data_IF_215410724485
#
_entry.id   IF_215410724485
#
_cell.length_a   1.000
_cell.length_b   1.000
_cell.length_c   1.000
_cell.angle_alpha   90.00
_cell.angle_beta   90.00
_cell.angle_gamma   90.00
#
_symmetry.space_group_name_H-M   'P 1'
#
loop_
_entity.id
_entity.type
_entity.pdbx_description
1 polymer ?
#
# COMPACT_ATOMS: atom_id res chain seq x y z
N UNK A 1 4.43 -11.50 -8.86
CA UNK A 1 3.07 -11.18 -9.61
C UNK A 1 4.12 -9.90 -10.72
N UNK A 2 3.64 -9.45 -11.59
CA UNK A 2 4.20 -8.47 -12.35
C UNK A 2 2.86 -7.99 -13.06
N UNK A 3 2.55 -6.53 -13.52
CA UNK A 3 1.80 -5.74 -14.20
C UNK A 3 2.64 -5.53 -15.17
N UNK A 4 2.45 -6.01 -16.75
CA UNK A 4 3.13 -5.60 -18.13
C UNK A 4 2.27 -4.58 -18.79
N UNK A 5 0.89 -4.52 -18.74
CA UNK A 5 -0.07 -3.75 -19.22
C UNK A 5 -1.21 -3.28 -18.15
N UNK A 6 -1.77 -2.09 -18.36
CA UNK A 6 -2.79 -1.34 -17.50
C UNK A 6 -3.58 -1.07 -18.83
N UNK A 7 -4.84 -0.92 -18.62
CA UNK A 7 -6.11 -0.44 -19.34
C UNK A 7 -7.33 0.19 -18.39
N UNK A 8 -7.02 1.62 -18.56
CA UNK A 8 -8.49 2.05 -17.19
C UNK A 8 -9.12 2.45 -18.68
N UNK A 9 -10.80 2.61 -18.12
CA UNK A 9 -11.93 3.35 -18.84
C UNK A 9 -12.91 3.70 -17.88
N UNK A 10 -12.93 4.92 -18.02
CA UNK A 10 -13.89 5.54 -16.91
C UNK A 10 -13.44 5.96 -15.74
N UNK A 11 -12.16 6.35 -15.51
CA UNK A 11 -11.24 6.05 -13.93
C UNK A 11 -10.59 7.06 -13.82
N UNK A 12 -11.49 7.71 -12.88
CA UNK A 12 -10.76 9.31 -12.64
C UNK A 12 -10.89 10.34 -13.96
N UNK A 13 -9.50 11.00 -14.47
CA UNK A 13 -9.91 11.66 -15.45
C UNK A 13 -9.55 11.16 -16.80
N UNK A 14 -9.43 9.53 -16.96
CA UNK A 14 -9.46 8.92 -18.00
C UNK A 14 -10.34 8.00 -18.39
N UNK A 15 -11.14 9.05 -19.90
CA UNK A 15 -12.40 8.02 -20.28
C UNK A 15 -12.25 6.64 -21.25
N UNK A 16 -10.38 6.45 -21.83
CA UNK A 16 -10.25 5.31 -21.73
C UNK A 16 -8.28 5.54 -22.11
N UNK A 17 -7.65 4.89 -21.49
CA UNK A 17 -5.99 5.05 -21.80
C UNK A 17 -5.32 3.46 -21.06
N UNK A 18 -4.35 3.04 -22.12
CA UNK A 18 -3.67 2.07 -21.89
C UNK A 18 -2.25 2.35 -21.88
N UNK A 19 -1.45 1.75 -20.63
CA UNK A 19 -0.10 1.87 -20.49
C UNK A 19 0.57 0.51 -20.58
N UNK A 20 1.76 1.02 -20.88
CA UNK A 20 2.75 -0.51 -21.10
C UNK A 20 3.64 -0.56 -19.99
N UNK A 21 4.06 -1.09 -19.22
CA UNK A 21 5.34 -1.27 -18.28
C UNK A 21 6.07 -2.36 -18.58
N UNK A 22 7.82 -1.39 -18.79
CA UNK A 22 8.93 -2.23 -18.79
C UNK A 22 9.04 -3.25 -17.00
N UNK A 23 9.27 -4.37 -17.81
CA UNK A 23 9.58 -5.64 -16.83
C UNK A 23 10.35 -5.23 -15.56
N UNK A 24 10.97 -3.82 -15.31
CA UNK A 24 12.40 -3.78 -14.56
C UNK A 24 11.97 -2.77 -13.59
N UNK A 25 11.76 -0.81 -14.57
CA UNK A 25 11.85 0.02 -13.85
C UNK A 25 10.81 0.85 -14.75
N UNK A 26 10.19 2.00 -14.41
CA UNK A 26 9.08 2.81 -14.86
C UNK A 26 9.14 3.67 -14.06
N UNK A 27 9.30 5.06 -15.10
CA UNK A 27 8.97 6.42 -14.73
C UNK A 27 8.04 7.37 -15.33
N UNK A 28 7.09 7.55 -14.23
CA UNK A 28 5.90 8.29 -15.20
C UNK A 28 6.00 9.52 -14.84
N UNK A 29 6.11 10.33 -15.86
CA UNK A 29 6.96 12.31 -15.46
C UNK A 29 5.45 12.57 -16.31
N UNK A 30 5.17 13.92 -15.68
CA UNK A 30 4.08 14.71 -16.29
C UNK A 30 3.72 16.02 -15.38
N UNK A 31 2.79 16.87 -15.67
CA UNK A 31 2.55 17.98 -15.11
C UNK A 31 1.21 17.36 -13.97
N UNK A 32 1.10 18.61 -13.14
CA UNK A 32 0.50 17.85 -12.17
C UNK A 32 -1.19 17.92 -12.67
N UNK A 33 -2.28 17.53 -11.98
CA UNK A 33 -3.42 16.70 -12.49
C UNK A 33 -3.72 15.98 -13.47
N UNK A 34 -2.12 15.65 -14.10
CA UNK A 34 -2.15 15.27 -15.43
C UNK A 34 -2.97 13.22 -15.32
N UNK A 35 -2.43 13.24 -13.89
CA UNK A 35 -3.51 11.76 -13.60
C UNK A 35 -2.11 10.73 -13.00
N UNK A 36 -1.27 10.89 -13.14
CA UNK A 36 0.10 10.44 -12.66
C UNK A 36 -0.21 9.52 -11.37
N UNK A 37 -1.21 9.99 -10.39
CA UNK A 37 -1.42 9.23 -9.34
C UNK A 37 -2.60 8.37 -9.54
N UNK A 38 -3.68 8.89 -10.34
CA UNK A 38 -4.43 8.03 -10.95
C UNK A 38 -4.09 6.23 -11.40
N UNK A 39 -3.17 5.91 -12.29
CA UNK A 39 -2.12 5.61 -12.64
C UNK A 39 -1.49 3.95 -11.78
N UNK A 40 -1.25 4.78 -10.75
CA UNK A 40 -0.88 4.15 -9.02
C UNK A 40 -1.90 3.64 -8.76
N UNK A 41 -3.11 4.31 -8.54
CA UNK A 41 -4.07 4.37 -8.16
C UNK A 41 -5.08 2.87 -8.63
N UNK A 42 -4.79 3.13 -9.82
CA UNK A 42 -5.49 1.39 -10.68
C UNK A 42 -4.70 0.49 -10.82
N UNK A 43 -2.96 0.77 -10.68
CA UNK A 43 -2.45 -0.33 -10.55
C UNK A 43 -2.55 -1.24 -9.30
N UNK A 44 -2.92 -0.56 -7.78
CA UNK A 44 -3.54 -0.51 -6.41
C UNK A 44 -5.07 -1.98 -7.09
N UNK A 45 -5.96 -0.76 -7.81
CA UNK A 45 -7.16 -1.69 -7.68
C UNK A 45 -6.88 -3.59 -8.91
N UNK A 46 -6.01 -3.41 -9.49
CA UNK A 46 -5.19 -3.89 -10.26
C UNK A 46 -4.52 -5.31 -9.58
N UNK A 47 -4.18 -4.85 -8.48
CA UNK A 47 -3.05 -5.37 -7.51
C UNK A 47 -4.24 -6.61 -6.76
N UNK A 48 -5.62 -6.01 -6.58
CA UNK A 48 -6.79 -5.77 -5.10
C UNK A 48 -7.22 -7.94 -5.59
N UNK A 49 -7.10 -8.20 -6.95
CA UNK A 49 -7.20 -10.07 -6.81
C UNK A 49 -6.71 -10.37 -6.28
N UNK A 50 -5.27 -10.24 -5.97
CA UNK A 50 -4.20 -10.95 -5.55
C UNK A 50 -4.71 -10.99 -4.08
N UNK A 51 -4.72 -9.10 -3.55
CA UNK A 51 -4.91 -8.98 -2.28
C UNK A 51 -6.13 -9.65 -1.13
N UNK A 52 -6.75 -9.80 -2.06
CA UNK A 52 -8.62 -10.41 -1.76
C UNK A 52 -8.55 -11.94 -1.57
N UNK A 53 -7.63 -12.56 -2.98
CA UNK A 53 -7.45 -13.94 -2.12
C UNK A 53 -6.67 -14.31 -0.92
N UNK A 54 -5.46 -13.20 -0.56
CA UNK A 54 -4.78 -13.66 -0.01
C UNK A 54 -5.17 -13.42 1.68
N UNK A 55 -6.57 -13.18 1.56
CA UNK A 55 -7.88 -12.35 2.88
C UNK A 55 -7.01 -11.04 3.42
N UNK A 56 -6.39 -10.29 2.71
CA UNK A 56 -6.11 -8.53 3.01
C UNK A 56 -7.84 -8.21 3.28
N UNK A 57 -7.25 -7.49 4.21
CA UNK A 57 -9.06 -6.84 4.26
C UNK A 57 -9.09 -5.31 2.86
N UNK A 58 -8.08 -4.69 2.96
CA UNK A 58 -7.98 -3.72 1.90
C UNK A 58 -8.07 -4.15 0.71
N UNK A 59 -9.12 -5.15 0.28
CA UNK A 59 -9.35 -5.68 -1.51
C UNK A 59 -9.88 -4.79 -2.34
N UNK A 60 -8.65 -4.02 -3.35
CA UNK A 60 -9.31 -4.09 -4.63
C UNK A 60 -10.22 -3.99 -5.18
N UNK A 61 -10.95 -2.74 -4.62
CA UNK A 61 -12.17 -2.49 -5.60
C UNK A 61 -11.71 -1.30 -6.51
N UNK A 62 -12.77 -0.72 -6.99
CA UNK A 62 -12.38 0.45 -7.81
C UNK A 62 -13.14 1.74 -6.67
N UNK A 63 -13.27 2.46 -5.88
CA UNK A 63 -14.10 3.33 -5.01
C UNK A 63 -14.75 4.52 -5.85
N UNK A 64 -15.78 4.66 -5.37
CA UNK A 64 -16.67 5.79 -5.74
C UNK A 64 -16.30 6.96 -6.68
N UNK A 65 -15.03 7.31 -5.57
CA UNK A 65 -14.29 8.47 -6.09
C UNK A 65 -13.18 8.45 -7.18
N UNK A 66 -13.14 7.08 -7.58
CA UNK A 66 -12.63 7.10 -8.41
C UNK A 66 -12.85 6.73 -9.91
N UNK A 67 -14.55 6.45 -9.90
CA UNK A 67 -15.09 6.46 -10.69
C UNK A 67 -15.18 8.16 -11.88
N UNK A 68 -15.38 8.66 -12.96
CA UNK A 68 -15.31 9.43 -13.81
C UNK A 68 -16.18 10.09 -13.56
N UNK A 69 -16.64 11.36 -13.61
CA UNK A 69 -16.99 12.29 -13.08
C UNK A 69 -17.47 12.91 -14.82
N UNK A 70 -18.78 13.42 -14.69
CA UNK A 70 -19.35 13.76 -16.30
C UNK A 70 -20.21 14.92 -15.62
N UNK A 71 -19.69 16.73 -16.74
CA UNK A 71 -20.50 17.43 -16.25
C UNK A 71 -21.29 17.76 -17.39
N UNK A 72 -22.76 17.75 -16.77
CA UNK A 72 -23.62 18.16 -17.79
C UNK A 72 -24.50 19.55 -17.23
N UNK A 73 -24.55 20.35 -18.04
CA UNK A 73 -24.96 21.65 -18.21
C UNK A 73 -26.41 21.97 -18.31
N UNK A 74 -27.20 22.54 -17.37
CA UNK A 74 -28.94 22.53 -17.55
C UNK A 74 -28.92 23.85 -17.97
N UNK A 75 -29.40 24.42 -18.85
CA UNK A 75 -29.70 26.32 -18.98
C UNK A 75 -31.37 26.59 -18.83
N UNK A 76 -31.29 26.47 -17.54
CA UNK A 76 -32.57 26.85 -17.28
C UNK A 76 -33.44 28.14 -17.52
N UNK A 77 -34.56 28.84 -18.09
CA UNK A 77 -34.77 30.36 -18.22
C UNK A 77 -35.60 30.42 -17.21
N UNK A 78 -35.22 31.38 -16.16
CA UNK A 78 -36.27 32.19 -14.96
C UNK A 78 -38.07 32.50 -15.75
N UNK A 79 -38.18 32.90 -13.98
CA UNK A 79 -39.81 33.36 -14.80
C UNK A 79 -39.82 35.00 -15.43
N UNK A 80 -38.48 35.76 -15.08
CA UNK A 80 -38.14 36.71 -15.96
C UNK A 80 -37.49 36.32 -16.88
N UNK A 81 -37.34 35.42 -17.53
CA UNK A 81 -36.36 35.35 -18.83
C UNK A 81 -34.95 35.59 -18.89
N UNK A 82 -34.51 35.73 -17.62
CA UNK A 82 -33.09 35.42 -17.02
C UNK A 82 -32.23 33.73 -17.33
N UNK A 83 -31.64 33.57 -18.02
CA UNK A 83 -31.06 32.74 -17.99
C UNK A 83 -29.93 32.15 -17.24
N UNK A 84 -30.21 31.01 -16.23
CA UNK A 84 -29.60 30.57 -15.72
C UNK A 84 -28.70 29.07 -15.55
N UNK A 85 -27.67 28.48 -15.41
CA UNK A 85 -26.84 27.52 -15.90
C UNK A 85 -26.79 27.05 -14.75
N UNK A 86 -27.46 25.86 -14.35
CA UNK A 86 -26.68 24.92 -13.52
C UNK A 86 -25.67 23.71 -14.10
N UNK A 87 -24.74 23.58 -12.81
CA UNK A 87 -24.07 22.48 -13.17
C UNK A 87 -24.12 21.22 -12.41
N UNK A 88 -24.71 19.87 -12.83
CA UNK A 88 -24.25 18.55 -12.27
C UNK A 88 -23.46 17.60 -12.68
N UNK A 89 -22.94 16.66 -11.79
CA UNK A 89 -22.01 15.79 -12.01
C UNK A 89 -22.24 14.77 -11.82
N UNK A 90 -22.38 13.97 -12.58
CA UNK A 90 -22.59 12.15 -13.20
C UNK A 90 -21.44 11.33 -13.27
N UNK A 91 -21.50 10.15 -12.33
CA UNK A 91 -21.02 9.50 -12.54
C UNK A 91 -20.89 8.39 -13.62
N UNK A 92 -19.69 8.13 -14.44
CA UNK A 92 -20.03 7.62 -15.66
C UNK A 92 -19.34 5.63 -15.78
N UNK A 93 -20.19 5.01 -15.75
CA UNK A 93 -20.35 3.86 -15.48
C UNK A 93 -20.62 2.90 -17.08
N UNK A 94 -19.56 2.22 -17.32
CA UNK A 94 -19.18 0.97 -16.66
C UNK A 94 -17.79 1.80 -16.56
N UNK A 95 -17.20 1.52 -15.49
CA UNK A 95 -15.83 1.83 -15.08
C UNK A 95 -15.12 0.81 -14.83
N UNK A 96 -13.97 0.94 -15.15
CA UNK A 96 -12.90 -0.72 -16.21
C UNK A 96 -11.80 -0.41 -15.43
N UNK A 97 -10.63 -1.39 -14.56
CA UNK A 97 -9.55 -1.75 -14.72
C UNK A 97 -8.80 -3.03 -15.38
N UNK A 98 -8.63 -2.83 -16.35
CA UNK A 98 -8.00 -4.38 -16.46
C UNK A 98 -6.12 -4.20 -17.09
N UNK A 99 -5.69 -5.36 -16.34
CA UNK A 99 -3.93 -5.22 -16.71
C UNK A 99 -3.77 -6.84 -17.24
N UNK A 100 -2.49 -7.18 -17.37
CA UNK A 100 -2.84 -8.21 -17.95
C UNK A 100 -0.93 -8.28 -17.60
N UNK A 101 -0.77 -9.46 -17.15
CA UNK A 101 1.27 -10.04 -16.68
C UNK A 101 1.36 -11.12 -15.95
N UNK A 102 2.35 -11.16 -15.75
CA UNK A 102 2.94 -12.47 -14.71
C UNK A 102 2.37 -12.57 -13.55
N UNK A 103 1.74 -13.82 -13.17
CA UNK A 103 1.24 -14.26 -12.09
C UNK A 103 1.75 -15.70 -11.59
N UNK A 104 2.81 -15.74 -10.74
CA UNK A 104 3.45 -17.15 -10.68
C UNK A 104 4.04 -17.82 -11.77
N UNK A 105 4.40 -16.79 -12.74
CA UNK A 105 5.01 -17.18 -13.53
C UNK A 105 4.13 -18.00 -14.93
N UNK A 106 2.54 -17.31 -15.20
CA UNK A 106 1.53 -17.79 -16.25
C UNK A 106 0.98 -16.31 -16.24
N UNK A 107 0.75 -16.64 -17.19
CA UNK A 107 0.49 -14.93 -18.08
C UNK A 107 -1.29 -15.05 -17.65
N UNK A 108 -1.87 -13.96 -17.26
CA UNK A 108 -3.05 -13.80 -17.11
C UNK A 108 -3.90 -12.55 -17.50
N UNK A 109 -4.71 -12.44 -18.06
CA UNK A 109 -5.26 -10.75 -18.26
C UNK A 109 -7.07 -10.73 -17.38
N UNK A 110 -6.87 -9.91 -16.89
CA UNK A 110 -7.74 -9.46 -15.74
C UNK A 110 -8.57 -8.36 -15.19
N UNK A 111 -9.53 -8.53 -15.14
CA UNK A 111 -10.83 -7.09 -15.28
C UNK A 111 -11.17 -7.03 -13.95
N UNK A 112 -11.29 -5.72 -13.54
CA UNK A 112 -12.19 -5.36 -12.30
C UNK A 112 -13.38 -4.27 -13.20
N UNK A 113 -14.92 -4.85 -13.13
CA UNK A 113 -15.72 -3.32 -13.26
C UNK A 113 -16.42 -3.06 -12.24
N UNK A 114 -17.12 -2.19 -12.74
CA UNK A 114 -17.89 -1.70 -11.60
C UNK A 114 -19.33 -0.83 -12.72
N UNK A 115 -20.26 -1.40 -12.13
CA UNK A 115 -21.72 -1.20 -13.24
C UNK A 115 -22.26 -0.28 -12.77
N UNK A 116 -22.51 -0.04 -11.54
CA UNK A 116 -23.00 1.21 -10.56
C UNK A 116 -22.59 1.07 -9.49
N UNK A 117 -22.51 2.14 -8.55
CA UNK A 117 -22.14 2.15 -7.14
C UNK A 117 -22.16 1.55 -6.09
N UNK A 118 -22.61 0.01 -6.47
CA UNK A 118 -22.79 -1.07 -5.37
C UNK A 118 -22.54 -2.56 -6.23
N UNK A 119 -22.39 -2.30 -7.80
CA UNK A 119 -22.22 -3.37 -8.46
C UNK A 119 -20.32 -3.38 -9.33
N UNK A 120 -20.03 -4.32 -8.76
CA UNK A 120 -18.68 -4.97 -8.66
C UNK A 120 -18.49 -6.40 -9.71
N UNK A 121 -18.16 -6.38 -10.91
CA UNK A 121 -18.11 -7.91 -11.93
C UNK A 121 -16.72 -7.85 -11.66
N UNK A 122 -16.03 -8.99 -12.29
CA UNK A 122 -14.81 -9.44 -12.31
C UNK A 122 -15.35 -10.84 -13.34
N UNK A 123 -13.77 -10.49 -14.13
CA UNK A 123 -13.21 -11.61 -14.99
C UNK A 123 -13.23 -12.95 -14.13
N UNK A 124 -13.52 -13.93 -15.29
CA UNK A 124 -12.89 -15.36 -14.74
C UNK A 124 -11.47 -15.21 -14.39
N UNK A 125 -10.85 -14.57 -15.07
CA UNK A 125 -9.34 -14.89 -14.71
C UNK A 125 -8.78 -13.85 -13.29
N UNK A 126 -9.63 -13.06 -13.26
CA UNK A 126 -9.84 -12.66 -11.90
C UNK A 126 -10.08 -13.01 -10.71
N UNK A 127 -11.09 -14.10 -11.03
CA UNK A 127 -11.67 -15.45 -9.90
C UNK A 127 -10.28 -16.12 -9.94
N UNK A 128 -9.59 -16.39 -10.98
CA UNK A 128 -8.69 -17.94 -11.06
C UNK A 128 -7.02 -17.35 -10.52
N UNK A 129 -7.31 -16.00 -10.61
CA UNK A 129 -6.15 -15.41 -9.63
C UNK A 129 -6.50 -14.99 -7.75
N UNK A 130 -7.74 -14.53 -7.53
CA UNK A 130 -7.70 -14.62 -6.39
C UNK A 130 -7.88 -16.23 -5.51
N UNK A 131 -8.21 -17.40 -6.75
CA UNK A 131 -7.90 -18.76 -5.92
C UNK A 131 -6.35 -19.01 -6.17
N UNK A 132 -6.01 -18.73 -6.73
CA UNK A 132 -4.67 -18.91 -6.79
C UNK A 132 -3.87 -18.48 -5.36
N UNK A 133 -4.20 -16.99 -5.18
CA UNK A 133 -3.85 -16.49 -3.96
C UNK A 133 -4.20 -17.06 -2.51
N UNK A 134 -5.51 -17.66 -2.89
CA UNK A 134 -5.94 -18.21 -1.54
C UNK A 134 -5.69 -19.34 -1.44
N UNK A 135 -5.30 -20.15 -2.48
CA UNK A 135 -4.60 -21.62 -2.46
C UNK A 135 -3.35 -21.02 -2.06
N UNK A 136 -2.38 -20.24 -2.18
CA UNK A 136 -0.77 -19.91 -1.92
C UNK A 136 -1.05 -19.40 -0.31
N UNK A 137 -1.80 -18.97 0.40
CA UNK A 137 -2.32 -18.78 1.57
C UNK A 137 -2.61 -19.86 2.00
N UNK A 138 -3.22 -21.03 1.96
CA UNK A 138 -3.40 -22.06 2.56
C UNK A 138 -2.30 -22.83 2.70
N UNK A 139 -1.43 -22.92 1.69
CA UNK A 139 -0.22 -23.59 1.58
C UNK A 139 0.83 -22.71 2.64
N UNK A 140 0.94 -21.62 2.60
CA UNK A 140 1.73 -20.90 3.28
C UNK A 140 1.09 -21.57 5.33
N UNK A 141 -0.01 -21.56 5.26
CA UNK A 141 -0.84 -21.89 6.64
C UNK A 141 0.04 -23.24 6.83
N UNK A 142 -0.22 -23.64 6.05
CA UNK A 142 0.44 -25.53 5.76
C UNK A 142 1.85 -25.73 5.88
N UNK A 143 2.35 -24.39 6.53
CA UNK A 143 3.90 -24.63 6.32
C UNK A 143 5.09 -24.48 5.19
N UNK A 144 4.55 -24.40 4.01
CA UNK A 144 5.19 -24.74 2.60
C UNK A 144 5.73 -23.08 2.90
N UNK A 145 6.85 -23.40 2.46
CA UNK A 145 7.97 -21.71 2.07
C UNK A 145 7.84 -21.57 0.60
N UNK A 146 7.28 -20.52 0.32
CA UNK A 146 6.49 -20.20 -0.99
C UNK A 146 7.08 -18.83 -1.22
N UNK A 147 7.87 -18.33 -2.42
CA UNK A 147 8.22 -17.08 -2.67
C UNK A 147 6.60 -15.80 -2.81
N UNK A 148 6.46 -14.66 -1.94
CA UNK A 148 5.15 -13.72 -2.18
C UNK A 148 5.69 -12.97 -2.97
N UNK A 149 5.01 -12.32 -3.65
CA UNK A 149 5.43 -11.15 -3.72
C UNK A 149 5.07 -10.12 -3.32
N UNK A 150 6.29 -9.19 -3.35
CA UNK A 150 6.15 -7.79 -2.70
C UNK A 150 5.55 -6.85 -3.37
N UNK A 151 4.16 -6.24 -2.99
CA UNK A 151 3.37 -5.49 -3.11
C UNK A 151 3.47 -4.18 -2.38
N UNK A 152 3.29 -2.55 -2.98
CA UNK A 152 3.27 -1.75 -1.93
C UNK A 152 2.99 -0.22 -2.14
N UNK A 153 2.05 0.77 -2.20
CA UNK A 153 1.73 2.05 -2.88
C UNK A 153 2.19 3.02 -2.08
N UNK A 154 2.91 3.58 -1.68
CA UNK A 154 3.31 4.71 -1.43
C UNK A 154 3.35 6.39 -1.85
N UNK A 155 2.25 6.82 -1.59
CA UNK A 155 1.52 8.41 -1.96
C UNK A 155 2.27 9.42 -1.46
N UNK A 156 2.24 10.54 -1.93
CA UNK A 156 3.34 11.94 -1.27
C UNK A 156 2.46 12.31 -0.02
N UNK A 157 1.29 11.89 -0.14
CA UNK A 157 0.62 12.78 1.43
C UNK A 157 0.49 12.33 2.62
N UNK A 158 2.08 11.72 2.57
CA UNK A 158 2.94 11.08 4.27
C UNK A 158 2.98 12.06 5.59
N UNK A 159 1.91 13.26 5.64
CA UNK A 159 2.14 14.20 6.57
C UNK A 159 1.31 14.57 7.12
N UNK A 160 -0.30 14.70 6.70
CA UNK A 160 -1.39 15.35 7.09
C UNK A 160 -1.71 14.60 7.80
N UNK A 161 -2.22 13.84 7.93
CA UNK A 161 -2.99 12.46 8.87
C UNK A 161 -2.52 11.68 9.84
N UNK A 162 -0.98 11.51 10.54
CA UNK A 162 -0.70 10.78 11.44
C UNK A 162 -0.58 12.23 12.33
N UNK A 163 -1.42 12.20 13.47
CA UNK A 163 -1.53 13.16 14.58
C UNK A 163 -0.02 12.72 15.11
N UNK A 164 0.47 13.87 15.42
CA UNK A 164 2.01 13.65 16.92
C UNK A 164 1.69 13.13 17.91
N UNK A 165 2.32 11.50 17.84
CA UNK A 165 1.86 10.31 18.65
C UNK A 165 1.29 9.14 17.83
N UNK A 166 1.00 8.85 16.58
CA UNK A 166 0.44 7.93 15.82
C UNK A 166 2.12 7.20 15.61
N UNK A 167 3.26 7.22 16.26
CA UNK A 167 4.60 6.54 15.65
C UNK A 167 5.06 5.71 17.37
N UNK A 168 4.00 6.32 18.46
CA UNK A 168 4.38 5.56 19.97
C UNK A 168 3.68 4.68 20.51
N UNK A 169 4.32 3.74 20.94
CA UNK A 169 3.21 2.84 21.84
C UNK A 169 2.82 3.15 23.38
N UNK A 170 1.88 3.36 23.82
CA UNK A 170 0.89 3.73 24.69
C UNK A 170 0.79 3.35 25.73
N UNK A 171 0.58 1.53 24.64
CA UNK A 171 -0.06 0.50 25.65
C UNK A 171 0.87 -0.81 25.27
N UNK A 172 1.59 -1.25 26.10
CA UNK A 172 2.65 -2.18 25.97
C UNK A 172 1.51 -3.94 25.61
N UNK A 173 0.57 -3.99 25.65
CA UNK A 173 -0.31 -5.23 25.44
C UNK A 173 -0.54 -5.05 23.85
N UNK A 174 -0.11 -3.94 23.18
CA UNK A 174 -0.29 -3.81 21.79
C UNK A 174 1.06 -4.37 20.95
N UNK A 175 2.07 -4.70 21.56
CA UNK A 175 3.10 -5.30 21.09
C UNK A 175 2.66 -6.50 20.83
N UNK A 176 1.99 -7.69 21.69
CA UNK A 176 1.59 -9.15 21.51
C UNK A 176 0.26 -9.10 20.50
N UNK A 177 0.12 -8.91 19.53
CA UNK A 177 -0.96 -9.52 18.53
C UNK A 177 -0.73 -10.81 17.88
N UNK A 178 -1.73 -11.60 18.00
CA UNK A 178 -0.49 -12.38 17.39
C UNK A 178 -1.39 -12.45 15.85
N UNK A 179 -2.09 -11.80 15.39
CA UNK A 179 -2.75 -11.62 13.80
C UNK A 179 -1.31 -11.35 13.20
N UNK A 180 -0.51 -10.43 13.68
CA UNK A 180 0.50 -10.03 13.24
C UNK A 180 2.01 -10.88 12.80
N UNK A 181 1.51 -12.22 13.50
CA UNK A 181 3.04 -13.36 13.30
C UNK A 181 2.70 -14.08 12.30
N UNK A 182 1.85 -14.00 11.29
CA UNK A 182 1.89 -14.47 9.73
C UNK A 182 2.57 -13.72 8.91
N UNK A 183 3.21 -14.67 8.00
CA UNK A 183 4.27 -13.79 7.05
C UNK A 183 3.05 -12.96 6.18
N UNK A 184 1.85 -13.82 6.17
CA UNK A 184 0.48 -13.10 5.22
C UNK A 184 0.07 -11.78 6.00
N UNK A 185 0.46 -10.95 7.11
CA UNK A 185 0.51 -10.21 7.69
C UNK A 185 0.79 -8.58 6.84
N UNK A 186 1.90 -9.05 6.27
CA UNK A 186 2.74 -8.02 5.25
C UNK A 186 1.78 -7.40 3.97
N UNK A 187 0.84 -8.25 3.80
CA UNK A 187 -0.57 -7.56 3.19
C UNK A 187 -1.81 -6.64 2.94
N UNK A 188 -1.55 -6.41 4.74
CA UNK A 188 -2.46 -5.64 4.87
C UNK A 188 -2.01 -4.33 4.85
N UNK A 189 -2.84 -3.30 4.64
CA UNK A 189 -2.55 -1.84 4.22
C UNK A 189 -1.31 -1.71 3.34
N UNK A 190 -1.97 -2.66 2.37
CA UNK A 190 -0.41 -2.47 0.78
C UNK A 190 -0.57 -1.93 -0.01
N UNK A 191 -2.27 -1.34 -0.40
CA UNK A 191 -2.80 -0.76 -1.06
C UNK A 191 -3.66 0.06 -0.75
N UNK A 192 -3.43 0.86 0.48
CA UNK A 192 -3.32 2.15 1.34
C UNK A 192 -2.37 2.88 1.20
N UNK A 193 -2.25 4.13 0.22
CA UNK A 193 -1.11 5.02 0.46
C UNK A 193 -0.88 5.44 1.71
N UNK A 194 -1.67 5.70 3.10
CA UNK A 194 -1.14 5.70 4.23
C UNK A 194 -0.44 4.74 4.98
N UNK A 195 0.61 4.66 4.47
CA UNK A 195 1.55 3.63 5.48
C UNK A 195 1.73 3.39 6.97
N UNK A 196 1.15 2.87 7.76
CA UNK A 196 1.06 3.01 9.52
C UNK A 196 2.55 2.37 10.04
N UNK A 197 3.14 3.84 10.39
CA UNK A 197 4.31 4.11 11.33
C UNK A 197 4.26 3.18 12.81
N UNK A 198 3.10 2.78 13.08
CA UNK A 198 2.63 1.85 14.69
C UNK A 198 2.90 1.07 13.92
N UNK A 199 2.83 0.33 12.76
CA UNK A 199 2.82 -1.14 13.01
C UNK A 199 3.91 -1.63 13.05
N UNK A 200 5.15 -0.68 12.07
CA UNK A 200 6.49 -0.70 11.98
C UNK A 200 7.06 -0.71 13.70
N UNK A 201 6.68 -0.14 14.67
CA UNK A 201 7.50 0.63 16.20
C UNK A 201 6.60 -0.83 16.53
N UNK A 202 5.47 -0.88 16.75
CA UNK A 202 5.11 -2.49 17.08
C UNK A 202 5.95 -3.36 16.91
N UNK A 203 6.12 -3.66 15.59
CA UNK A 203 7.43 -4.57 15.28
C UNK A 203 8.72 -5.04 15.93
N UNK A 204 9.28 -3.45 15.63
CA UNK A 204 10.61 -3.13 16.21
C UNK A 204 10.64 -3.62 17.83
N UNK A 205 9.75 -2.81 18.81
CA UNK A 205 9.51 -2.79 19.71
C UNK A 205 9.87 -4.82 20.03
N UNK A 206 9.06 -5.37 19.38
CA UNK A 206 8.92 -7.10 19.55
C UNK A 206 10.16 -7.35 19.48
N UNK A 207 10.77 -6.99 18.27
CA UNK A 207 11.97 -7.99 18.00
C UNK A 207 12.87 -7.68 19.04
N UNK A 208 12.83 -6.43 19.79
CA UNK A 208 13.93 -5.97 20.61
C UNK A 208 13.91 -6.63 21.96
N UNK A 209 11.99 -7.03 22.54
CA UNK A 209 12.14 -8.03 23.39
C UNK A 209 12.44 -9.53 22.90
N UNK A 210 11.88 -9.92 21.57
CA UNK A 210 12.92 -11.04 21.25
C UNK A 210 14.27 -11.26 21.48
N UNK A 211 14.84 -10.31 21.39
CA UNK A 211 16.19 -10.31 21.25
C UNK A 211 16.62 -10.40 22.52
N UNK A 212 16.54 -9.44 23.46
CA UNK A 212 16.56 -9.38 24.98
C UNK A 212 16.38 -10.97 25.43
N UNK A 213 15.41 -11.66 25.55
CA UNK A 213 15.04 -12.76 25.90
C UNK A 213 15.81 -14.31 25.08
N UNK A 214 16.39 -13.86 24.07
CA UNK A 214 17.14 -14.54 22.99
C UNK A 214 19.09 -14.61 23.51
N UNK A 215 19.11 -13.79 24.55
CA UNK A 215 20.35 -13.41 25.39
C UNK A 215 21.18 -12.83 24.03
N UNK A 216 21.02 -11.47 24.18
CA UNK A 216 21.10 -10.37 22.80
C UNK A 216 21.39 -11.04 21.16
N UNK A 217 21.09 -12.65 20.76
CA UNK A 217 21.19 -13.36 19.80
C UNK A 217 19.90 -12.77 18.71
N UNK A 218 20.12 -11.34 17.90
CA UNK A 218 19.30 -11.10 16.66
C UNK A 218 18.70 -11.50 16.01
N UNK A 219 17.51 -11.74 15.87
CA UNK A 219 16.84 -12.80 14.73
C UNK A 219 17.55 -12.01 13.35
N UNK A 220 17.75 -12.58 12.67
CA UNK A 220 18.44 -12.71 10.96
C UNK A 220 17.17 -11.42 10.19
N UNK A 221 16.10 -12.20 10.21
CA UNK A 221 15.14 -10.82 9.65
C UNK A 221 15.09 -9.28 10.49
N UNK A 222 15.22 -9.41 11.65
CA UNK A 222 15.28 -7.85 12.50
C UNK A 222 16.63 -7.24 11.52
N UNK A 223 17.96 -8.26 11.93
CA UNK A 223 18.97 -7.56 11.24
C UNK A 223 19.17 -7.19 9.94
N UNK A 224 18.25 -7.88 9.05
CA UNK A 224 18.23 -7.23 7.49
C UNK A 224 17.04 -5.74 7.37
N UNK A 225 16.50 -6.09 8.40
CA UNK A 225 15.52 -4.60 8.18
C UNK A 225 16.34 -3.75 9.04
N UNK A 226 16.82 -3.70 10.45
CA UNK A 226 17.56 -2.77 11.17
C UNK A 226 19.22 -2.19 9.95
N UNK A 227 19.30 -2.87 9.44
CA UNK A 227 20.73 -2.71 8.58
C UNK A 227 20.26 -2.08 7.37
N UNK A 228 18.93 -2.16 6.77
CA UNK A 228 17.83 -1.58 5.54
C UNK A 228 17.51 0.04 6.20
N UNK A 229 17.13 0.17 7.30
CA UNK A 229 16.86 1.46 7.89
C UNK A 229 18.04 2.20 8.30
N UNK A 230 18.87 1.64 8.88
CA UNK A 230 20.29 2.23 9.04
C UNK A 230 20.78 3.30 8.07
N UNK A 231 21.10 2.04 7.34
CA UNK A 231 21.77 2.61 5.41
C UNK A 231 20.88 4.10 5.03
N UNK A 232 19.97 3.96 5.07
CA UNK A 232 19.01 5.39 4.86
C UNK A 232 19.19 6.17 5.21
N UNK A 233 19.79 6.40 6.35
CA UNK A 233 19.75 7.62 7.51
C UNK A 233 21.22 8.25 7.22
N UNK A 234 22.12 9.11 6.72
CA UNK A 234 22.98 10.03 6.62
C UNK A 234 23.47 9.57 7.90
N UNK A 235 25.27 9.24 8.27
CA UNK A 235 25.17 9.18 9.81
C UNK A 235 24.67 8.12 10.29
N UNK A 236 23.67 7.25 10.44
CA UNK A 236 23.10 6.87 11.26
C UNK A 236 24.11 5.51 11.83
N UNK A 237 24.43 5.17 13.01
CA UNK A 237 25.35 4.15 13.44
C UNK A 237 24.06 2.77 14.17
N UNK A 238 23.29 3.30 14.78
CA UNK A 238 22.40 2.10 15.19
C UNK A 238 20.68 2.35 15.47
N UNK A 239 19.95 1.42 15.48
CA UNK A 239 18.28 1.49 15.74
C UNK A 239 17.65 0.77 16.74
N UNK A 240 17.32 1.32 17.81
CA UNK A 240 16.64 0.44 19.04
C UNK A 240 15.46 0.68 19.12
N UNK A 241 14.55 0.08 19.85
CA UNK A 241 13.44 0.71 20.95
C UNK A 241 13.72 1.07 22.53
N UNK A 242 13.42 1.91 22.73
CA UNK A 242 13.60 2.57 24.07
C UNK A 242 12.10 2.36 24.44
N UNK A 243 11.86 1.69 25.53
CA UNK A 243 10.88 1.52 26.52
C UNK A 243 10.21 1.98 26.99
N UNK A 244 10.96 2.71 27.86
CA UNK A 244 10.58 4.23 28.63
C UNK A 244 9.83 5.21 27.93
N UNK A 245 10.24 5.16 26.55
CA UNK A 245 9.95 6.71 25.71
C UNK A 245 8.66 5.81 24.97
N UNK A 246 8.60 5.07 24.43
CA UNK A 246 7.73 3.96 23.46
C UNK A 246 8.05 4.04 22.38
N UNK A 247 8.83 4.52 21.90
CA UNK A 247 9.79 5.01 20.45
C UNK A 247 11.12 4.39 19.75
N UNK A 248 11.04 4.03 18.45
CA UNK A 248 12.17 4.06 17.75
C UNK A 248 12.77 4.97 17.96
N UNK A 249 14.22 4.67 18.24
CA UNK A 249 15.33 5.56 18.39
C UNK A 249 16.78 5.12 17.74
N UNK A 250 17.24 6.55 17.45
CA UNK A 250 18.14 6.71 15.88
C UNK A 250 19.40 6.85 16.80
N UNK A 251 20.78 6.65 16.87
CA UNK A 251 22.08 6.30 17.45
C UNK A 251 22.53 7.38 16.20
N UNK A 252 22.66 8.64 16.08
CA UNK A 252 23.53 9.53 15.30
C UNK A 252 24.66 10.24 16.50
N UNK A 253 26.00 9.90 15.21
CA UNK A 253 27.62 10.75 15.96
C UNK A 253 27.06 11.70 17.00
N UNK A 254 25.81 12.45 16.88
CA UNK A 254 25.89 13.72 17.76
C UNK A 254 24.71 13.32 18.84
N UNK A 255 24.93 12.39 18.83
CA UNK A 255 23.26 11.62 20.10
C UNK A 255 22.54 10.88 19.27
N UNK A 256 21.35 10.74 20.66
CA UNK A 256 20.61 9.87 19.86
C UNK A 256 19.40 10.26 19.62
N UNK A 257 18.27 10.25 19.13
CA UNK A 257 17.34 11.12 18.55
C UNK A 257 15.99 10.05 18.35
N UNK A 258 14.86 10.60 19.24
CA UNK A 258 13.60 9.51 19.13
C UNK A 258 13.33 9.99 17.16
N UNK A 259 12.35 8.76 16.68
CA UNK A 259 11.99 8.97 15.71
C UNK A 259 10.90 10.47 15.26
N UNK A 260 10.17 10.06 16.39
CA UNK A 260 9.36 11.71 16.15
C UNK A 260 10.58 12.80 15.81
N UNK A 261 11.17 13.47 16.48
CA UNK A 261 12.16 14.31 16.12
C UNK A 261 12.80 14.17 14.88
N UNK A 262 13.22 13.20 14.28
CA UNK A 262 13.98 13.49 12.78
C UNK A 262 13.41 14.58 11.88
N UNK A 263 13.56 14.97 11.17
CA UNK A 263 13.02 15.56 9.89
C UNK A 263 12.10 14.83 9.14
N UNK A 264 10.75 15.88 8.59
CA UNK A 264 10.01 15.13 7.95
C UNK A 264 10.40 14.10 6.51
N UNK A 265 11.43 14.62 5.88
CA UNK A 265 12.62 13.66 4.80
C UNK A 265 12.96 12.72 5.19
N UNK A 266 13.31 12.59 6.35
CA UNK A 266 13.98 11.48 7.45
C UNK A 266 13.37 10.47 8.00
N UNK A 267 12.43 10.93 8.44
CA UNK A 267 10.71 9.90 8.80
C UNK A 267 9.79 9.51 8.10
N UNK A 268 9.72 9.82 6.71
CA UNK A 268 8.89 9.75 5.54
C UNK A 268 10.14 8.13 4.57
N UNK A 269 11.49 8.37 4.79
CA UNK A 269 12.47 7.61 4.05
C UNK A 269 12.67 6.72 5.23
N UNK A 270 12.82 7.18 6.40
CA UNK A 270 13.39 5.55 7.18
C UNK A 270 12.09 4.35 7.36
N UNK A 271 10.78 4.91 7.57
CA UNK A 271 9.56 4.39 7.71
C UNK A 271 9.13 3.98 6.49
N UNK A 272 9.58 4.49 4.83
CA UNK A 272 9.56 3.65 3.80
C UNK A 272 10.38 2.76 3.22
N UNK A 273 11.75 2.94 4.01
CA UNK A 273 12.27 1.83 3.87
C UNK A 273 12.64 1.06 5.13
N UNK A 274 12.10 0.83 6.44
CA UNK A 274 11.24 -0.17 6.97
C UNK A 274 9.96 -0.58 6.29
N UNK A 275 9.47 -0.26 6.11
CA UNK A 275 7.97 -0.96 5.41
C UNK A 275 8.68 -1.99 4.02
N UNK A 276 9.36 -1.61 3.46
CA UNK A 276 9.72 -2.43 2.22
C UNK A 276 10.87 -3.43 2.78
N UNK A 277 11.68 -3.17 3.64
CA UNK A 277 12.30 -4.04 4.21
C UNK A 277 11.58 -4.97 5.11
N UNK A 278 10.71 -4.40 5.97
CA UNK A 278 9.62 -5.48 6.69
C UNK A 278 8.67 -6.51 6.26
N UNK A 279 8.38 -6.14 4.91
CA UNK A 279 7.66 -6.78 4.25
C UNK A 279 8.64 -7.83 2.77
N UNK A 280 9.80 -7.46 2.84
CA UNK A 280 10.94 -8.49 1.90
C UNK A 280 10.67 -9.84 2.78
N UNK A 281 11.78 -9.20 4.18
CA UNK A 281 11.80 -10.04 5.35
C UNK A 281 10.65 -11.07 6.04
N UNK A 282 9.67 -10.39 5.97
CA UNK A 282 8.32 -11.47 6.65
C UNK A 282 7.77 -12.28 5.34
N UNK A 283 7.44 -11.49 4.29
CA UNK A 283 6.82 -12.37 3.15
C UNK A 283 7.90 -13.06 2.90
N UNK A 284 9.18 -13.06 2.74
CA UNK A 284 10.33 -14.05 1.79
C UNK A 284 11.38 -14.53 3.29
N UNK A 285 11.49 -14.83 4.43
CA UNK A 285 12.16 -15.14 5.10
C UNK A 285 13.50 -15.91 5.21
#
# INVERSE_FOLDING_TARGET
MRIDRLTVTNFKGFKSREFMFHPQFNLIVGMNGTGKTSVLDALGVAAGAWHRGIGSKDAGSIRPEEVMLRKSEHNDRDEDGESHSSIQWEHVYPCEVSASGLIRGQNHSWTIEQTSKSRLNWTLDTIIIMQMAEKTAQSIRNGSNIPLPLISYYSLGRSRQEPHGSSKITDPMEIVRKEDQSRLSEYWNTIDPNFSVIHLTRWIARQSWITYQQSNRVPAVFLTVKKAMVSCIEGALDLYFDADLGEVIVALPTGTLPFSYLSDGQRSMLAMVGDIALKAAKLNP
#
